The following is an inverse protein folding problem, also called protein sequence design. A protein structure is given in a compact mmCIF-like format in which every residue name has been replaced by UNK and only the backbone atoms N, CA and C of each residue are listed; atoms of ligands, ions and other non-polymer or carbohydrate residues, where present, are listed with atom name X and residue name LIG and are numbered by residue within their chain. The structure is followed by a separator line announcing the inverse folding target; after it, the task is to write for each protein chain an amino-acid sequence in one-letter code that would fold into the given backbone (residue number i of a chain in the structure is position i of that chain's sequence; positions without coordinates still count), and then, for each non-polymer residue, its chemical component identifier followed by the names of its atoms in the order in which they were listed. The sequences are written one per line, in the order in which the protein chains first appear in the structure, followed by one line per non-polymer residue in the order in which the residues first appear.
data_IF_557646970088
#
_entry.id   IF_557646970088
#
_cell.length_a   1.000
_cell.length_b   1.000
_cell.length_c   1.000
_cell.angle_alpha   90.00
_cell.angle_beta   90.00
_cell.angle_gamma   90.00
#
_symmetry.space_group_name_H-M   'P 1'
#
loop_
_entity.id
_entity.type
_entity.pdbx_description
1 polymer ?
#
# COMPACT_ATOMS: atom_id res chain seq x y z
N UNK A 1 9.56 24.87 17.03
CA UNK A 1 8.48 24.77 16.34
C UNK A 1 7.35 23.71 17.10
N UNK A 2 6.02 24.68 17.12
CA UNK A 2 4.88 24.23 17.44
C UNK A 2 4.20 23.71 16.71
N UNK A 3 3.02 22.48 16.84
CA UNK A 3 2.30 21.87 16.54
C UNK A 3 0.68 22.50 16.85
N UNK A 4 -0.03 22.75 15.60
CA UNK A 4 -0.97 23.45 15.30
C UNK A 4 -1.81 22.82 14.95
N UNK A 5 -2.71 21.71 15.53
CA UNK A 5 -3.86 20.58 15.44
C UNK A 5 -5.23 21.29 14.56
N UNK A 6 -5.12 22.98 14.73
CA UNK A 6 -6.28 23.55 13.62
C UNK A 6 -5.90 23.46 12.32
N UNK A 7 -4.77 22.97 12.23
CA UNK A 7 -4.23 23.56 10.62
C UNK A 7 -4.63 21.78 9.92
N UNK A 8 -4.45 20.74 10.80
CA UNK A 8 -4.52 19.12 10.18
C UNK A 8 -6.01 19.02 9.48
N UNK A 9 -7.46 19.06 9.81
CA UNK A 9 -8.54 19.19 9.41
C UNK A 9 -8.08 19.46 7.84
N UNK A 10 -7.88 20.37 7.26
CA UNK A 10 -7.74 21.15 6.14
C UNK A 10 -6.61 20.49 5.41
N UNK A 11 -5.51 20.29 5.55
CA UNK A 11 -4.74 19.05 5.02
C UNK A 11 -5.09 17.58 4.74
N UNK A 12 -5.47 17.35 6.46
CA UNK A 12 -6.14 15.90 6.14
C UNK A 12 -7.11 15.39 4.63
N UNK A 13 -7.96 17.04 4.56
CA UNK A 13 -8.91 16.57 2.90
C UNK A 13 -8.13 16.93 1.90
N UNK A 14 -7.24 17.66 1.75
CA UNK A 14 -6.18 17.90 0.60
C UNK A 14 -5.46 16.78 0.43
N UNK A 15 -4.97 15.49 1.54
CA UNK A 15 -4.33 14.80 1.37
C UNK A 15 -4.88 13.57 0.87
N UNK A 16 -6.17 13.21 1.67
CA UNK A 16 -6.88 12.23 0.94
C UNK A 16 -7.63 12.39 -0.28
N UNK A 17 -8.43 13.87 -0.71
CA UNK A 17 -8.87 13.82 -1.70
C UNK A 17 -7.37 13.91 -3.40
N UNK A 18 -6.21 13.99 -3.02
CA UNK A 18 -5.10 14.02 -3.54
C UNK A 18 -4.80 12.73 -4.05
N UNK A 19 -5.06 11.67 -2.87
CA UNK A 19 -5.05 10.25 -3.36
C UNK A 19 -5.69 9.47 -3.84
N UNK A 20 -7.47 9.77 -3.35
CA UNK A 20 -8.35 9.35 -4.24
C UNK A 20 -8.56 9.70 -5.86
N UNK A 21 -8.18 10.82 -6.32
CA UNK A 21 -7.50 11.15 -7.54
C UNK A 21 -6.24 10.58 -8.41
N UNK A 22 -5.83 10.48 -7.51
CA UNK A 22 -4.56 9.34 -8.02
C UNK A 22 -4.96 7.86 -8.17
N UNK A 23 -5.50 7.49 -7.64
CA UNK A 23 -5.86 6.23 -7.48
C UNK A 23 -7.01 6.02 -9.06
N UNK A 24 -7.69 7.06 -8.95
CA UNK A 24 -8.27 6.72 -10.00
C UNK A 24 -7.80 7.53 -11.33
N UNK A 25 -7.14 8.28 -11.69
CA UNK A 25 -6.26 8.27 -12.89
C UNK A 25 -4.97 7.30 -12.72
N UNK A 26 -4.57 6.32 -11.99
CA UNK A 26 -3.71 5.33 -12.51
C UNK A 26 -5.29 4.10 -12.77
N UNK A 27 -6.16 3.84 -12.48
CA UNK A 27 -7.13 3.18 -12.59
C UNK A 27 -7.92 3.23 -14.10
N UNK A 28 -7.69 4.66 -14.49
CA UNK A 28 -8.84 5.28 -15.51
C UNK A 28 -7.31 4.92 -17.39
N UNK A 29 -6.41 4.83 -16.66
CA UNK A 29 -5.02 5.12 -17.17
C UNK A 29 -4.99 3.50 -18.15
N UNK A 30 -4.98 2.61 -16.84
CA UNK A 30 -4.77 1.01 -17.08
C UNK A 30 -5.88 0.32 -17.81
N UNK A 31 -6.91 1.13 -17.62
CA UNK A 31 -8.06 0.70 -18.10
C UNK A 31 -8.09 1.31 -19.48
N UNK A 32 -7.63 2.39 -19.81
CA UNK A 32 -7.85 2.76 -21.53
C UNK A 32 -6.81 2.27 -21.97
N UNK A 33 -5.19 1.76 -21.79
CA UNK A 33 -4.25 0.65 -22.40
C UNK A 33 -4.73 -0.73 -22.31
N UNK A 34 -4.94 -1.21 -21.22
CA UNK A 34 -5.82 -2.36 -21.49
C UNK A 34 -7.29 -3.32 -21.83
N UNK A 35 -7.67 -2.13 -21.84
CA UNK A 35 -9.51 -2.59 -22.33
C UNK A 35 -9.99 -3.29 -21.23
N UNK A 36 -9.54 -3.19 -19.87
CA UNK A 36 -10.04 -4.14 -18.65
C UNK A 36 -9.95 -3.33 -16.79
N UNK A 37 -11.22 -3.62 -16.43
CA UNK A 37 -10.49 -3.11 -15.13
C UNK A 37 -9.57 -3.30 -14.44
N UNK A 38 -8.66 -2.15 -13.75
CA UNK A 38 -7.27 -2.70 -13.17
C UNK A 38 -7.80 -2.92 -11.08
N UNK A 39 -6.71 -3.27 -10.65
CA UNK A 39 -6.87 -3.19 -9.08
C UNK A 39 -5.65 -2.28 -8.46
N UNK A 40 -5.62 -1.62 -7.22
CA UNK A 40 -4.28 -1.04 -7.12
C UNK A 40 -4.50 -2.06 -5.58
N UNK A 41 -3.00 -1.85 -5.47
CA UNK A 41 -3.12 -2.56 -3.87
C UNK A 41 -1.75 -1.64 -3.55
N UNK A 42 -1.73 -1.30 -2.64
CA UNK A 42 -1.26 -0.20 -1.50
C UNK A 42 -0.67 -0.85 -0.01
N UNK A 43 0.15 -1.66 -0.35
CA UNK A 43 0.25 -2.15 1.22
C UNK A 43 1.36 -1.05 2.03
N UNK A 44 1.03 -0.79 3.36
CA UNK A 44 1.67 0.21 4.27
C UNK A 44 2.29 -1.11 5.32
N UNK A 45 3.45 -0.28 6.28
CA UNK A 45 3.48 -0.66 8.00
C UNK A 45 2.02 -0.40 8.65
N UNK A 46 1.43 -0.97 9.17
CA UNK A 46 0.26 -0.97 10.17
C UNK A 46 0.52 0.53 10.91
N UNK A 47 1.90 0.79 11.59
CA UNK A 47 2.14 1.71 12.65
C UNK A 47 3.12 2.75 12.40
N UNK A 48 2.56 2.80 10.48
CA UNK A 48 2.66 4.47 9.70
C UNK A 48 1.72 5.17 10.14
N UNK A 49 0.17 4.94 10.30
CA UNK A 49 -0.72 5.37 10.67
C UNK A 49 -1.27 5.91 12.27
N UNK A 50 -1.07 6.83 12.92
CA UNK A 50 -1.56 6.96 13.82
C UNK A 50 0.25 6.79 15.03
N UNK A 51 1.70 6.39 14.99
CA UNK A 51 2.61 6.32 15.22
C UNK A 51 3.75 6.92 14.82
N UNK A 52 4.21 6.67 13.43
CA UNK A 52 4.97 7.31 12.52
C UNK A 52 4.95 8.76 11.60
N UNK A 53 3.15 8.77 11.50
CA UNK A 53 2.53 9.51 10.93
C UNK A 53 0.90 9.92 11.87
N UNK A 54 1.31 10.76 12.59
CA UNK A 54 0.00 10.86 14.14
C UNK A 54 -1.67 10.81 13.27
N UNK A 55 -1.57 11.81 12.33
CA UNK A 55 -2.99 11.93 11.58
C UNK A 55 -3.25 10.95 10.44
N UNK A 56 -2.03 10.14 10.18
CA UNK A 56 -2.48 8.77 9.63
C UNK A 56 -3.89 8.10 9.69
N UNK A 57 -4.07 7.82 10.64
CA UNK A 57 -5.08 7.27 10.91
C UNK A 57 -6.73 7.78 10.47
N UNK A 58 -6.53 9.23 10.58
CA UNK A 58 -7.54 10.02 10.19
C UNK A 58 -7.66 10.04 8.66
N UNK A 59 -6.53 10.09 7.80
CA UNK A 59 -6.54 10.08 6.60
C UNK A 59 -6.95 8.75 6.18
N UNK A 60 -6.17 7.72 6.54
CA UNK A 60 -6.82 6.29 5.50
C UNK A 60 -8.42 6.60 5.75
N UNK A 61 -8.91 6.88 7.46
CA UNK A 61 -10.41 7.08 7.36
C UNK A 61 -11.63 7.57 6.44
N UNK A 62 -10.43 8.95 5.49
CA UNK A 62 -11.14 9.46 5.22
C UNK A 62 -11.05 9.10 3.86
N UNK A 63 -9.88 8.63 3.32
CA UNK A 63 -9.61 8.11 1.70
C UNK A 63 -10.87 6.47 1.99
N UNK A 64 -10.94 5.69 2.69
CA UNK A 64 -11.83 4.77 2.52
C UNK A 64 -13.64 5.06 2.43
N UNK A 65 -13.77 5.68 3.30
CA UNK A 65 -14.78 6.65 2.92
C UNK A 65 -15.65 7.17 2.05
N UNK A 66 -14.41 8.32 1.10
CA UNK A 66 -14.60 8.59 0.08
C UNK A 66 -14.33 8.12 -1.36
N UNK A 67 -13.71 6.56 -0.88
CA UNK A 67 -13.55 5.83 -2.32
C UNK A 67 -14.60 4.95 -2.14
N UNK A 68 -15.30 5.03 -1.00
CA UNK A 68 -17.11 3.81 -0.65
C UNK A 68 -17.95 4.66 -1.66
N UNK A 69 -17.96 6.37 -1.51
CA UNK A 69 -18.66 7.40 -1.82
C UNK A 69 -18.49 7.58 -3.16
N UNK A 70 -17.18 6.95 -3.71
CA UNK A 70 -16.95 7.49 -5.63
C UNK A 70 -17.86 6.12 -6.75
N UNK A 71 -18.49 6.39 -7.96
CA UNK A 71 -18.80 5.77 -8.08
C UNK A 71 -18.20 5.51 -9.33
N UNK A 72 -16.94 5.67 -9.62
CA UNK A 72 -15.87 5.49 -10.88
C UNK A 72 -14.75 4.15 -10.52
N UNK A 73 -14.56 3.81 -8.82
CA UNK A 73 -13.67 2.97 -7.99
C UNK A 73 -14.46 2.03 -6.80
N UNK A 74 -14.17 1.14 -6.77
CA UNK A 74 -14.40 0.30 -5.66
C UNK A 74 -13.25 -0.27 -4.81
N UNK A 75 -13.85 -0.02 -3.42
CA UNK A 75 -13.11 -1.26 -2.33
C UNK A 75 -13.50 -2.17 -2.10
N UNK A 76 -12.67 -3.40 -2.05
CA UNK A 76 -12.43 -4.74 -2.04
C UNK A 76 -11.60 -5.09 -1.03
N UNK A 77 -11.58 -6.87 -0.88
CA UNK A 77 -10.79 -7.04 -0.56
C UNK A 77 -10.33 -8.15 -1.72
N UNK A 78 -9.07 -8.89 -1.30
CA UNK A 78 -8.00 -9.53 -2.15
C UNK A 78 -8.74 -11.16 -2.41
N UNK A 79 -9.92 -11.42 -1.23
CA UNK A 79 -10.70 -13.14 -1.90
C UNK A 79 -11.46 -12.57 -2.76
N UNK A 80 -12.54 -11.52 -2.27
CA UNK A 80 -13.74 -10.85 -3.10
C UNK A 80 -13.07 -10.83 -4.79
N UNK A 81 -12.13 -9.52 -4.63
CA UNK A 81 -11.51 -9.66 -6.00
C UNK A 81 -11.03 -10.95 -6.99
N UNK A 82 -10.50 -11.78 -6.07
CA UNK A 82 -10.12 -12.92 -6.56
C UNK A 82 -10.72 -14.26 -7.31
N UNK A 83 -11.53 -14.26 -6.69
CA UNK A 83 -12.93 -14.90 -6.83
C UNK A 83 -13.75 -14.50 -8.23
N UNK A 84 -13.88 -13.16 -8.09
CA UNK A 84 -14.58 -12.40 -9.46
C UNK A 84 -13.55 -12.63 -10.52
N UNK A 85 -12.07 -12.11 -10.48
CA UNK A 85 -11.31 -12.16 -11.36
C UNK A 85 -10.26 -13.42 -11.01
N UNK A 86 -10.73 -14.55 -11.26
CA UNK A 86 -9.88 -16.12 -11.46
C UNK A 86 -8.06 -15.22 -12.13
N UNK A 87 -6.73 -16.02 -11.75
CA UNK A 87 -6.08 -15.71 -12.39
C UNK A 87 -5.92 -16.50 -13.96
N UNK A 88 -5.49 -15.82 -14.27
CA UNK A 88 -5.29 -16.09 -15.85
C UNK A 88 -4.10 -15.57 -16.67
N UNK A 89 -2.78 -15.23 -15.73
CA UNK A 89 -1.63 -15.39 -16.15
C UNK A 89 -0.80 -15.94 -15.17
N UNK A 90 0.37 -16.60 -15.48
CA UNK A 90 1.22 -17.43 -15.23
C UNK A 90 3.00 -16.49 -14.78
N UNK A 91 3.88 -16.55 -13.89
CA UNK A 91 5.04 -15.21 -13.77
C UNK A 91 5.52 -16.07 -13.19
N UNK A 92 6.89 -16.14 -13.65
CA UNK A 92 8.25 -16.93 -12.91
C UNK A 92 8.41 -15.31 -12.35
N UNK A 93 8.49 -15.71 -11.03
CA UNK A 93 8.74 -14.78 -9.64
C UNK A 93 10.63 -14.86 -9.30
N UNK A 94 11.42 -13.70 -9.67
CA UNK A 94 12.70 -13.68 -9.16
C UNK A 94 12.83 -13.80 -7.59
N UNK A 95 13.95 -14.18 -6.77
CA UNK A 95 13.79 -14.29 -5.59
C UNK A 95 14.43 -12.69 -5.01
N UNK A 96 13.85 -12.51 -4.11
CA UNK A 96 13.66 -10.89 -3.44
C UNK A 96 13.02 -10.69 -2.17
N UNK A 97 13.10 -8.98 -2.19
CA UNK A 97 12.10 -8.75 -0.87
C UNK A 97 11.50 -7.41 -1.36
N UNK A 98 10.63 -6.55 -0.58
CA UNK A 98 10.43 -5.29 -0.41
C UNK A 98 11.07 -4.55 0.38
N UNK A 99 12.68 -4.93 1.34
CA UNK A 99 13.41 -4.58 1.77
C UNK A 99 13.92 -3.97 0.79
N UNK A 100 15.37 -3.30 1.48
CA UNK A 100 16.64 -2.90 0.79
C UNK A 100 16.84 -3.38 -0.50
N UNK A 101 17.11 -2.67 -1.47
CA UNK A 101 17.43 -3.14 -3.06
C UNK A 101 16.59 -4.27 -3.55
N UNK A 102 15.68 -4.56 -2.86
CA UNK A 102 14.24 -6.02 -3.01
C UNK A 102 15.76 -7.11 -3.48
N UNK A 103 16.65 -6.90 -1.94
CA UNK A 103 17.18 -8.27 -1.65
C UNK A 103 17.69 -9.05 -0.30
N UNK A 104 18.23 -9.96 -0.33
CA UNK A 104 17.84 -10.53 1.14
C UNK A 104 18.85 -9.72 2.48
N UNK A 105 19.75 -8.52 1.63
CA UNK A 105 20.72 -7.77 2.22
C UNK A 105 20.42 -7.34 4.27
N UNK A 106 18.94 -7.02 3.98
CA UNK A 106 18.68 -6.74 5.53
C UNK A 106 18.88 -7.57 6.56
N UNK A 107 18.67 -9.02 6.54
CA UNK A 107 18.72 -10.24 6.96
C UNK A 107 19.95 -10.94 7.27
N UNK A 108 20.71 -10.55 6.22
CA UNK A 108 21.82 -11.63 5.61
C UNK A 108 23.11 -10.81 5.00
N UNK A 109 23.61 -10.12 5.83
CA UNK A 109 25.07 -9.53 5.94
C UNK A 109 26.22 -9.87 6.86
N UNK A 110 27.48 -9.15 7.18
CA UNK A 110 28.25 -9.72 8.00
C UNK A 110 27.86 -9.20 9.19
N UNK A 111 26.97 -8.27 9.97
CA UNK A 111 26.49 -8.33 11.20
C UNK A 111 25.51 -9.12 11.69
N UNK A 112 24.33 -9.54 10.59
CA UNK A 112 23.26 -10.63 11.17
C UNK A 112 24.20 -12.39 10.77
N UNK A 113 25.44 -12.78 9.77
CA UNK A 113 25.36 -13.77 9.76
C UNK A 113 25.47 -14.99 10.72
N UNK A 114 26.06 -14.23 12.01
CA UNK A 114 25.94 -14.86 13.35
C UNK A 114 24.74 -15.59 13.68
N UNK A 115 23.92 -15.32 13.70
CA UNK A 115 22.00 -15.71 13.64
C UNK A 115 21.90 -16.54 13.16
N UNK A 116 22.26 -16.74 11.81
CA UNK A 116 22.03 -18.27 11.05
C UNK A 116 22.45 -19.03 11.29
N UNK A 117 24.06 -18.84 11.96
CA UNK A 117 24.85 -19.88 11.97
C UNK A 117 24.01 -20.55 13.70
N UNK A 118 23.58 -20.28 14.32
CA UNK A 118 22.62 -20.62 15.58
C UNK A 118 21.51 -21.45 15.29
N UNK A 119 20.64 -20.30 14.58
CA UNK A 119 19.17 -20.93 14.01
C UNK A 119 19.06 -22.26 12.88
N UNK A 120 20.58 -22.56 12.64
CA UNK A 120 21.00 -23.70 11.40
C UNK A 120 20.93 -24.86 12.15
N UNK A 121 22.01 -24.67 13.41
CA UNK A 121 22.16 -25.42 14.54
C UNK A 121 20.86 -26.02 15.31
N UNK A 122 20.06 -25.31 15.33
CA UNK A 122 18.73 -25.87 16.24
C UNK A 122 18.17 -26.78 15.57
#
# INVERSE_FOLDING_TARGET
MLYWPEDVPGKLDENASHYVNLIKDILRDYKARNGRKGIVVAPYDAELFGHWWFEGNWWISRVLRWVEDDPEIELTNTRIYLEANPPNKVVSVIEGSWGQASSHWVWLNEWTTWTWERIYEC
#
